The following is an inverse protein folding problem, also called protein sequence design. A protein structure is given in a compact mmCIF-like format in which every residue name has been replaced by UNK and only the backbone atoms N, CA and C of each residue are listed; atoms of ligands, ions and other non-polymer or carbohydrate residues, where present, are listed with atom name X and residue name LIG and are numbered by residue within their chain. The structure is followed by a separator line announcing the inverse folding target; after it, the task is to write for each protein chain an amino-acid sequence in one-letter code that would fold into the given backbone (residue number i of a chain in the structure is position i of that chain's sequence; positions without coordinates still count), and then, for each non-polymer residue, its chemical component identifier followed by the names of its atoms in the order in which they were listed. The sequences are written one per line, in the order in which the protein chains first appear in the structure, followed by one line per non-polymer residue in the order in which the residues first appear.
data_IF_039339452060
#
_entry.id   IF_039339452060
#
_cell.length_a   1.000
_cell.length_b   1.000
_cell.length_c   1.000
_cell.angle_alpha   90.00
_cell.angle_beta   90.00
_cell.angle_gamma   90.00
#
_symmetry.space_group_name_H-M   'P 1'
#
loop_
_entity.id
_entity.type
_entity.pdbx_description
1 polymer ?
#
# COMPACT_ATOMS: atom_id res chain seq x y z
N UNK A 1 1.64 -10.86 -20.50
CA UNK A 1 1.57 -9.51 -20.19
C UNK A 1 2.47 -8.53 -21.36
N UNK A 2 3.90 -8.60 -21.53
CA UNK A 2 4.17 -8.79 -22.69
C UNK A 2 3.90 -9.21 -24.43
N UNK A 3 3.79 -10.63 -24.40
CA UNK A 3 3.36 -11.19 -25.28
C UNK A 3 2.03 -10.73 -25.92
N UNK A 4 1.33 -10.40 -24.75
CA UNK A 4 -0.32 -10.21 -25.23
C UNK A 4 0.03 -8.85 -25.87
N UNK A 5 0.43 -7.84 -25.34
CA UNK A 5 0.72 -6.65 -25.65
C UNK A 5 1.62 -6.50 -27.05
N UNK A 6 2.28 -7.03 -26.88
CA UNK A 6 3.36 -6.53 -29.18
C UNK A 6 3.31 -7.91 -29.42
N UNK A 7 3.00 -8.80 -28.98
CA UNK A 7 2.95 -10.26 -30.40
C UNK A 7 1.60 -10.41 -30.07
N UNK A 8 0.40 -9.97 -30.02
CA UNK A 8 -0.83 -10.45 -30.61
C UNK A 8 -1.81 -8.91 -31.25
N UNK A 9 -1.04 -7.90 -31.21
CA UNK A 9 -1.13 -6.96 -32.39
C UNK A 9 0.56 -6.75 -33.03
N UNK A 10 0.10 -6.78 -34.20
CA UNK A 10 1.75 -7.26 -35.30
C UNK A 10 2.85 -6.04 -35.59
N UNK A 11 3.03 -6.06 -33.88
CA UNK A 11 4.01 -4.89 -33.91
C UNK A 11 5.70 -5.66 -33.70
N UNK A 12 5.72 -6.94 -33.16
CA UNK A 12 6.86 -7.98 -32.83
C UNK A 12 6.49 -9.07 -33.13
N UNK A 13 7.37 -9.94 -33.70
CA UNK A 13 7.20 -10.62 -34.46
C UNK A 13 8.06 -12.13 -33.80
N UNK A 14 9.52 -11.92 -32.26
CA UNK A 14 9.77 -12.93 -30.97
C UNK A 14 9.47 -12.44 -30.32
N UNK A 15 9.23 -12.95 -29.20
CA UNK A 15 9.06 -12.98 -27.48
C UNK A 15 10.41 -12.39 -27.38
N UNK A 16 11.44 -12.36 -27.69
CA UNK A 16 12.40 -11.68 -27.08
C UNK A 16 12.64 -10.37 -27.81
N UNK A 17 12.32 -9.76 -29.00
CA UNK A 17 11.96 -8.35 -29.70
C UNK A 17 10.75 -7.77 -28.40
N UNK A 18 10.29 -8.18 -28.12
CA UNK A 18 9.03 -7.85 -27.13
C UNK A 18 9.77 -7.59 -25.78
N UNK A 19 10.34 -8.34 -25.34
CA UNK A 19 11.08 -8.47 -24.16
C UNK A 19 12.23 -7.35 -24.04
N UNK A 20 13.29 -7.17 -25.38
CA UNK A 20 13.98 -6.09 -25.64
C UNK A 20 13.16 -4.57 -25.20
N UNK A 21 12.37 -4.35 -26.28
CA UNK A 21 11.60 -3.55 -26.24
C UNK A 21 10.86 -2.85 -24.92
N UNK A 22 9.96 -3.58 -24.36
CA UNK A 22 9.65 -3.51 -22.90
C UNK A 22 10.98 -3.15 -21.92
N UNK A 23 11.75 -3.24 -22.31
CA UNK A 23 13.32 -3.12 -21.31
C UNK A 23 13.78 -1.70 -21.36
N UNK A 24 14.15 -2.00 -22.73
CA UNK A 24 14.73 -0.46 -23.15
C UNK A 24 13.60 0.45 -23.60
N UNK A 25 13.28 0.15 -24.04
CA UNK A 25 12.16 1.48 -24.80
C UNK A 25 10.82 2.14 -23.82
N UNK A 26 10.23 1.06 -23.59
CA UNK A 26 8.95 1.54 -22.60
C UNK A 26 9.55 1.73 -20.68
N UNK A 27 11.14 1.70 -21.13
CA UNK A 27 11.63 2.20 -19.93
C UNK A 27 11.79 1.49 -18.14
N UNK A 28 11.74 0.60 -18.72
CA UNK A 28 11.48 -0.50 -17.42
C UNK A 28 13.32 -0.42 -16.86
N UNK A 29 13.59 -0.44 -17.92
CA UNK A 29 15.24 -0.45 -17.01
C UNK A 29 15.08 1.02 -16.36
N UNK A 30 15.12 2.08 -16.81
CA UNK A 30 15.03 3.46 -15.83
C UNK A 30 14.28 2.95 -14.76
N UNK A 31 13.08 2.16 -14.74
CA UNK A 31 12.30 2.15 -13.20
C UNK A 31 12.87 1.29 -12.53
N UNK A 32 13.60 0.36 -12.70
CA UNK A 32 14.33 -0.65 -12.00
C UNK A 32 15.59 0.13 -11.32
N UNK A 33 16.02 0.93 -11.96
CA UNK A 33 17.34 1.57 -11.62
C UNK A 33 17.36 3.10 -10.83
N UNK A 34 15.57 3.78 -10.92
CA UNK A 34 15.08 4.76 -9.81
C UNK A 34 14.48 4.17 -8.42
N UNK A 35 14.74 2.83 -8.52
CA UNK A 35 14.47 1.71 -7.22
C UNK A 35 15.83 1.80 -6.55
N UNK A 36 14.91 2.87 -5.35
CA UNK A 36 16.94 2.67 -4.50
C UNK A 36 16.41 1.14 -3.40
N UNK A 37 17.97 1.09 -3.53
CA UNK A 37 18.36 -0.05 -2.53
C UNK A 37 18.03 0.04 -1.71
N UNK A 38 16.79 -1.03 -0.98
CA UNK A 38 16.27 -1.27 0.45
C UNK A 38 16.83 -0.66 1.33
N UNK A 39 18.57 -1.40 1.71
CA UNK A 39 19.29 -0.79 2.85
C UNK A 39 19.87 0.05 2.89
N UNK A 40 20.32 0.65 1.47
CA UNK A 40 20.79 2.28 1.42
C UNK A 40 19.95 3.43 1.68
N UNK A 41 18.38 3.05 1.71
CA UNK A 41 17.07 3.73 1.99
C UNK A 41 17.31 3.73 3.19
N UNK A 42 17.29 2.86 4.46
CA UNK A 42 17.32 2.35 5.64
C UNK A 42 18.51 3.52 6.20
N UNK A 43 19.55 3.15 5.86
CA UNK A 43 20.71 3.81 6.22
C UNK A 43 20.35 5.92 6.25
N UNK A 44 19.92 6.09 4.93
CA UNK A 44 20.06 7.25 4.94
C UNK A 44 18.73 8.30 5.23
N UNK A 45 17.70 7.39 5.40
CA UNK A 45 16.42 7.87 5.92
C UNK A 45 15.69 7.41 7.35
N UNK A 46 15.52 6.34 7.28
CA UNK A 46 14.33 5.35 7.90
C UNK A 46 15.03 5.45 9.61
N UNK A 47 16.81 4.82 9.13
CA UNK A 47 16.97 4.27 10.48
C UNK A 47 17.74 5.98 10.91
N UNK A 48 16.88 7.28 11.57
CA UNK A 48 17.15 8.51 12.02
C UNK A 48 16.45 8.46 13.01
N UNK A 49 16.58 9.49 14.27
CA UNK A 49 16.87 9.51 15.55
C UNK A 49 14.87 9.99 15.08
N UNK A 50 14.68 10.73 14.45
CA UNK A 50 13.10 11.55 14.33
C UNK A 50 12.49 10.15 14.17
N UNK A 51 12.86 9.61 13.11
CA UNK A 51 11.83 8.11 12.92
C UNK A 51 11.77 7.00 14.38
N UNK A 52 12.78 7.03 14.67
CA UNK A 52 12.40 6.22 15.61
C UNK A 52 11.99 7.12 16.60
N UNK A 53 11.81 8.23 17.13
CA UNK A 53 10.90 8.70 18.32
C UNK A 53 9.03 8.94 17.79
N UNK A 54 9.43 8.70 16.55
CA UNK A 54 7.81 8.50 15.97
C UNK A 54 7.22 7.21 16.28
N UNK A 55 8.36 6.35 15.95
CA UNK A 55 7.79 4.85 16.11
C UNK A 55 7.97 4.38 17.20
N UNK A 56 8.38 5.08 18.66
CA UNK A 56 8.57 4.92 19.65
C UNK A 56 7.32 5.35 20.23
N UNK A 57 6.82 6.43 19.89
CA UNK A 57 5.65 7.64 20.68
C UNK A 57 4.45 6.86 20.35
N UNK A 58 4.46 5.68 18.97
CA UNK A 58 3.32 5.29 18.27
C UNK A 58 2.76 3.57 18.64
N UNK A 59 4.10 3.39 18.90
CA UNK A 59 3.99 1.62 18.93
C UNK A 59 2.78 0.83 19.85
N UNK A 60 2.58 1.16 20.53
CA UNK A 60 1.01 0.59 20.74
C UNK A 60 -0.20 0.57 19.37
N UNK A 61 -0.47 2.10 19.15
CA UNK A 61 -1.06 1.74 17.90
C UNK A 61 -0.38 1.09 16.55
N UNK A 62 0.75 1.18 16.71
CA UNK A 62 1.29 0.48 15.51
C UNK A 62 1.08 -1.03 15.68
N UNK A 63 1.43 -1.79 16.64
CA UNK A 63 0.90 -2.70 17.35
C UNK A 63 -0.83 -3.62 16.84
N UNK A 64 -1.32 -2.09 17.27
CA UNK A 64 -2.88 -2.72 16.74
C UNK A 64 -3.22 -2.60 15.61
N UNK A 65 -2.80 -1.58 14.96
CA UNK A 65 -2.96 -1.75 13.03
C UNK A 65 -2.65 -3.01 12.43
N UNK A 66 -0.84 -3.36 12.98
CA UNK A 66 -0.47 -4.76 12.48
C UNK A 66 -1.33 -6.04 13.10
N UNK A 67 -1.63 -6.00 14.24
CA UNK A 67 -3.22 -6.92 14.39
C UNK A 67 -4.01 -7.40 13.53
N UNK A 68 -4.61 -6.14 12.82
CA UNK A 68 -5.51 -5.67 12.57
C UNK A 68 -5.17 -5.94 10.89
N UNK A 69 -4.24 -5.87 10.28
CA UNK A 69 -4.06 -6.13 9.00
C UNK A 69 -3.52 -7.63 9.40
N UNK A 70 -3.36 -8.35 10.01
CA UNK A 70 -3.10 -9.86 9.90
C UNK A 70 -4.73 -10.46 10.18
N UNK A 71 -4.97 -9.79 10.90
CA UNK A 71 -6.69 -10.73 10.81
C UNK A 71 -7.58 -10.25 10.06
N UNK A 72 -7.37 -9.14 9.18
CA UNK A 72 -8.27 -9.39 7.67
C UNK A 72 -8.03 -10.60 6.83
N UNK A 73 -7.28 -11.09 6.43
CA UNK A 73 -6.88 -12.13 6.20
C UNK A 73 -5.38 -13.12 6.53
N UNK A 74 -5.96 -13.76 7.74
CA UNK A 74 -5.31 -15.12 8.03
C UNK A 74 -4.50 -15.54 6.80
N UNK A 75 -3.32 -15.80 6.47
CA UNK A 75 -2.67 -16.57 5.70
C UNK A 75 -2.47 -18.07 6.05
N UNK A 76 -2.36 -18.28 7.41
CA UNK A 76 -2.03 -19.46 8.24
C UNK A 76 -2.89 -19.74 8.92
N UNK A 77 -3.41 -21.33 8.79
CA UNK A 77 -4.67 -22.15 9.09
C UNK A 77 -3.69 -23.26 10.29
N UNK A 78 -2.37 -23.43 10.03
CA UNK A 78 -1.69 -24.10 10.34
C UNK A 78 0.01 -23.91 10.97
N UNK A 79 0.16 -22.47 10.78
CA UNK A 79 1.04 -22.02 11.48
C UNK A 79 1.30 -20.74 12.77
N UNK A 80 1.34 -20.88 14.03
CA UNK A 80 1.29 -19.99 15.03
C UNK A 80 1.71 -18.93 14.65
N UNK A 81 2.38 -18.49 13.71
CA UNK A 81 2.97 -17.00 13.64
C UNK A 81 2.04 -16.39 12.45
N UNK A 82 1.99 -15.35 12.91
CA UNK A 82 1.24 -13.94 12.43
C UNK A 82 1.64 -13.04 11.59
N UNK A 83 1.66 -13.22 10.00
CA UNK A 83 1.81 -12.48 8.95
C UNK A 83 0.67 -11.66 8.22
N UNK A 84 1.22 -9.92 8.04
CA UNK A 84 0.73 -9.56 6.84
C UNK A 84 0.66 -10.28 5.65
N UNK A 85 -0.53 -10.15 4.49
CA UNK A 85 -0.24 -10.08 3.13
C UNK A 85 0.32 -8.95 2.91
N UNK A 86 0.47 -8.93 1.12
CA UNK A 86 0.68 -7.60 0.51
C UNK A 86 -0.96 -7.20 0.50
N UNK A 87 -1.85 -7.91 -0.04
CA UNK A 87 -3.17 -7.82 0.26
C UNK A 87 -3.73 -7.63 1.31
N UNK A 88 -3.56 -7.73 2.72
CA UNK A 88 -4.11 -7.34 3.74
C UNK A 88 -3.64 -6.00 4.19
N UNK A 89 -2.15 -5.53 3.73
CA UNK A 89 -1.60 -4.33 3.77
C UNK A 89 -1.91 -3.50 2.95
N UNK A 90 -2.61 -3.53 1.77
CA UNK A 90 -3.05 -2.77 0.84
C UNK A 90 -4.53 -2.36 1.25
N UNK A 91 -5.12 -3.38 2.14
CA UNK A 91 -6.93 -3.39 2.58
C UNK A 91 -6.78 -2.74 3.93
N UNK A 92 -5.92 -2.24 4.36
CA UNK A 92 -5.62 -1.76 5.61
C UNK A 92 -5.68 -0.49 5.21
N UNK A 93 -5.18 0.28 4.02
CA UNK A 93 -5.05 1.75 3.40
C UNK A 93 -6.35 1.89 2.60
N UNK A 94 -6.44 1.05 1.58
CA UNK A 94 -8.35 0.91 1.16
C UNK A 94 -9.12 1.15 2.14
N UNK A 95 -9.04 0.48 3.24
CA UNK A 95 -10.44 0.93 3.98
C UNK A 95 -10.31 2.38 4.81
N UNK A 96 -8.88 2.79 5.19
CA UNK A 96 -8.34 4.39 5.57
C UNK A 96 -9.05 5.19 4.73
N UNK A 97 -9.38 4.92 2.81
CA UNK A 97 -9.33 5.96 2.28
C UNK A 97 -7.87 6.47 1.58
N UNK A 98 -6.89 6.03 1.99
CA UNK A 98 -4.95 6.03 2.04
C UNK A 98 -5.16 5.99 0.24
N UNK A 99 -5.62 4.99 0.19
CA UNK A 99 -5.62 4.84 -1.73
C UNK A 99 -6.13 5.54 -2.61
N UNK A 100 -6.04 6.81 -3.21
CA UNK A 100 -6.32 7.69 -3.77
C UNK A 100 -5.91 8.27 -4.92
N UNK A 101 -5.79 9.06 -5.92
CA UNK A 101 -4.84 9.73 -6.98
C UNK A 101 -3.67 10.25 -6.57
N UNK A 102 -3.62 10.81 -5.63
CA UNK A 102 -2.51 10.72 -4.67
C UNK A 102 -1.27 9.72 -4.50
N UNK A 103 -1.99 8.77 -3.46
CA UNK A 103 -1.21 7.82 -3.25
C UNK A 103 -1.66 5.94 -3.83
N UNK A 104 -1.10 6.22 -4.98
CA UNK A 104 -1.99 4.91 -5.96
C UNK A 104 -1.39 3.56 -5.47
N UNK A 105 -2.29 2.74 -5.23
CA UNK A 105 -2.62 1.10 -4.73
C UNK A 105 -1.01 0.55 -4.74
N UNK A 106 -0.38 0.95 -6.61
CA UNK A 106 0.53 0.69 -6.70
C UNK A 106 2.31 0.66 -5.80
N UNK A 107 1.78 1.96 -5.12
CA UNK A 107 3.12 2.09 -4.21
C UNK A 107 3.01 1.81 -3.01
N UNK A 108 1.48 1.40 -2.75
CA UNK A 108 1.58 0.64 -1.50
C UNK A 108 1.86 -1.06 -1.37
N UNK A 109 2.28 -1.43 -2.38
CA UNK A 109 2.49 -2.62 -3.06
C UNK A 109 4.25 -3.12 -3.14
N UNK A 110 4.50 -1.84 -3.72
CA UNK A 110 6.01 -1.54 -4.14
C UNK A 110 6.25 -1.61 -2.77
N UNK A 111 5.76 -0.68 -1.98
CA UNK A 111 6.60 -0.40 -0.58
C UNK A 111 6.72 -1.58 0.77
N UNK A 112 5.40 -2.37 0.53
CA UNK A 112 5.42 -3.73 1.00
C UNK A 112 6.47 -4.49 0.16
N UNK A 113 6.87 -5.03 -1.29
CA UNK A 113 7.85 -5.50 -1.68
C UNK A 113 9.64 -4.80 -1.15
N UNK A 114 9.53 -3.51 -0.93
CA UNK A 114 10.64 -3.48 -0.66
C UNK A 114 10.76 -3.39 0.97
N UNK A 115 10.45 -3.40 1.41
CA UNK A 115 10.04 -3.95 2.86
C UNK A 115 10.54 -5.41 3.69
N UNK A 116 10.10 -6.49 2.69
CA UNK A 116 10.11 -7.62 2.90
C UNK A 116 11.75 -8.16 2.12
N UNK A 117 12.28 -8.46 2.88
CA UNK A 117 13.75 -9.00 2.46
C UNK A 117 13.86 -10.60 1.57
N UNK A 118 14.29 -10.28 0.69
CA UNK A 118 14.95 -11.37 -0.36
C UNK A 118 14.95 -13.01 0.36
N UNK A 119 14.72 -13.82 -0.39
CA UNK A 119 15.03 -15.06 -0.07
C UNK A 119 15.35 -15.76 -0.72
N UNK A 120 16.68 -16.26 -0.86
CA UNK A 120 16.99 -17.26 -2.30
C UNK A 120 15.93 -18.32 -2.43
N UNK A 121 15.24 -19.21 -1.90
CA UNK A 121 14.21 -20.21 -2.29
C UNK A 121 12.87 -19.17 -2.01
N UNK A 122 12.73 -18.90 -2.92
CA UNK A 122 11.52 -18.21 -2.95
C UNK A 122 10.06 -19.34 -3.67
N UNK A 123 10.83 -21.03 -4.20
CA UNK A 123 10.16 -21.92 -4.29
C UNK A 123 9.18 -22.65 -3.50
N UNK A 124 10.24 -22.46 -2.26
CA UNK A 124 9.99 -23.81 -1.04
C UNK A 124 8.96 -22.41 0.15
N UNK A 125 9.31 -21.78 -0.31
CA UNK A 125 9.49 -20.47 1.07
C UNK A 125 8.24 -19.36 1.11
N UNK A 126 7.31 -19.28 1.48
CA UNK A 126 6.42 -18.13 1.60
C UNK A 126 6.93 -16.63 1.96
N UNK A 127 8.15 -16.43 2.07
CA UNK A 127 8.46 -15.47 2.80
C UNK A 127 8.40 -13.86 2.04
N UNK A 128 8.59 -14.35 1.55
CA UNK A 128 8.01 -12.74 -0.23
C UNK A 128 6.92 -12.23 0.12
N UNK A 129 5.93 -12.86 0.60
CA UNK A 129 4.47 -12.85 0.80
C UNK A 129 4.20 -12.55 2.14
N UNK A 130 5.18 -12.89 3.10
CA UNK A 130 5.10 -13.16 4.61
C UNK A 130 5.38 -11.50 5.53
N UNK A 131 4.78 -10.75 5.85
CA UNK A 131 5.69 -9.56 6.51
C UNK A 131 5.19 -9.76 7.84
N UNK A 132 6.22 -9.06 8.93
CA UNK A 132 6.36 -9.17 10.32
C UNK A 132 6.31 -7.68 10.39
N UNK A 133 6.03 -7.95 11.62
CA UNK A 133 5.91 -6.30 12.45
C UNK A 133 7.11 -5.34 11.86
N UNK A 134 8.21 -5.90 12.32
CA UNK A 134 9.26 -4.46 11.67
C UNK A 134 9.27 -4.28 10.31
N UNK A 135 8.66 -5.38 9.86
CA UNK A 135 8.69 -4.42 7.98
C UNK A 135 7.14 -4.20 7.60
N UNK A 136 6.71 -4.38 8.76
CA UNK A 136 5.14 -3.51 8.40
C UNK A 136 5.36 -2.18 9.11
N UNK A 137 6.14 -1.75 10.00
CA UNK A 137 6.80 -0.41 10.93
C UNK A 137 7.59 -0.30 9.24
N UNK A 138 8.06 -0.44 8.45
CA UNK A 138 9.63 0.42 7.65
C UNK A 138 8.32 -0.07 6.31
N UNK A 139 7.39 -0.30 5.92
CA UNK A 139 6.69 -0.48 5.21
C UNK A 139 5.61 0.80 4.83
N UNK A 140 4.76 1.09 6.31
CA UNK A 140 4.58 2.04 6.61
C UNK A 140 4.94 3.52 6.44
N UNK A 141 6.83 3.68 6.56
CA UNK A 141 7.37 4.73 6.48
C UNK A 141 8.02 4.94 5.04
N UNK A 142 7.70 3.65 4.13
CA UNK A 142 8.21 3.64 2.70
C UNK A 142 6.92 4.51 1.73
N UNK A 143 5.33 3.84 2.02
CA UNK A 143 4.33 4.69 1.86
C UNK A 143 4.12 6.64 2.38
N UNK A 144 4.93 6.72 3.57
CA UNK A 144 5.21 7.84 3.98
C UNK A 144 6.03 8.55 2.82
N UNK A 145 6.75 8.15 2.53
CA UNK A 145 7.84 8.73 1.81
C UNK A 145 7.47 8.98 0.48
N UNK A 146 6.79 8.63 0.02
CA UNK A 146 5.75 8.25 -1.60
C UNK A 146 4.69 9.50 -1.41
N UNK A 147 4.33 9.29 -0.15
CA UNK A 147 2.79 10.13 0.38
C UNK A 147 3.30 11.51 -0.14
N UNK A 148 1.49 12.43 -1.06
CA UNK A 148 2.15 13.42 -1.19
C UNK A 148 3.24 13.63 -2.49
N UNK A 149 2.84 14.74 -3.53
CA UNK A 149 3.34 14.37 -4.96
C UNK A 149 5.34 15.13 -5.36
N UNK A 150 5.88 14.54 -4.17
CA UNK A 150 7.27 15.54 -4.21
C UNK A 150 8.45 14.38 -4.48
N UNK A 151 8.75 14.22 -5.70
CA UNK A 151 9.95 13.45 -6.51
C UNK A 151 11.43 13.95 -5.20
N UNK A 152 11.05 15.18 -4.38
CA UNK A 152 12.54 15.34 -4.52
C UNK A 152 13.02 14.36 -3.35
N UNK A 153 14.04 14.07 -3.03
CA UNK A 153 15.19 13.25 -1.49
C UNK A 153 14.41 14.12 -0.52
N UNK A 154 13.47 13.33 0.18
CA UNK A 154 13.07 14.08 1.69
C UNK A 154 14.44 14.02 2.74
N UNK A 155 13.79 14.99 3.49
CA UNK A 155 14.84 14.75 4.87
C UNK A 155 14.14 13.20 5.92
N UNK A 156 14.85 12.96 6.69
CA UNK A 156 14.92 12.29 7.76
C UNK A 156 13.47 12.71 8.46
N UNK A 157 13.92 14.15 9.02
CA UNK A 157 12.53 15.12 9.61
C UNK A 157 11.27 14.63 8.53
N UNK A 158 11.38 15.14 7.50
CA UNK A 158 9.88 15.18 6.52
C UNK A 158 9.51 13.77 6.64
N UNK A 159 10.01 12.96 6.56
CA UNK A 159 9.68 11.61 6.42
C UNK A 159 9.33 10.89 7.50
N UNK A 160 9.62 11.40 8.82
CA UNK A 160 9.10 11.08 10.32
C UNK A 160 7.33 11.90 10.55
N UNK A 161 7.67 13.17 9.79
CA UNK A 161 6.37 14.14 9.65
C UNK A 161 5.37 12.91 8.61
N UNK A 162 5.50 12.67 7.73
CA UNK A 162 4.75 12.02 6.84
C UNK A 162 4.25 10.90 7.69
N UNK A 163 5.64 10.15 8.29
CA UNK A 163 4.80 9.02 9.10
C UNK A 163 4.36 9.35 10.31
N UNK A 164 3.85 10.10 10.90
CA UNK A 164 3.14 10.10 11.77
C UNK A 164 1.99 10.51 11.51
N UNK A 165 1.60 11.66 10.25
CA UNK A 165 0.78 11.85 9.34
C UNK A 165 -0.33 10.41 9.20
N UNK A 166 0.44 9.41 8.32
CA UNK A 166 -0.36 8.43 7.94
C UNK A 166 -0.23 7.53 9.20
N UNK A 167 0.15 7.38 9.99
CA UNK A 167 0.03 6.52 11.28
C UNK A 167 -1.39 6.94 12.22
N UNK A 168 -1.66 8.83 12.39
CA UNK A 168 -2.66 9.30 12.68
C UNK A 168 -4.07 9.09 11.94
N UNK A 169 -4.06 9.42 10.25
CA UNK A 169 -5.29 8.89 9.37
C UNK A 169 -5.43 7.53 9.68
N UNK A 170 -4.63 6.26 10.35
CA UNK A 170 -4.88 4.66 10.09
C UNK A 170 -5.42 4.84 11.47
N UNK A 171 -4.96 5.07 12.48
CA UNK A 171 -5.49 5.16 14.18
C UNK A 171 -6.94 5.73 14.16
N UNK A 172 -7.20 7.36 13.53
CA UNK A 172 -8.65 7.76 13.39
C UNK A 172 -9.82 7.20 12.96
N UNK A 173 -8.97 5.95 11.42
CA UNK A 173 -10.22 5.43 11.09
C UNK A 173 -10.14 4.08 11.74
N UNK A 174 -9.48 3.35 12.30
CA UNK A 174 -9.82 2.42 13.30
C UNK A 174 -10.43 2.24 14.04
N UNK A 175 -10.52 3.83 14.87
CA UNK A 175 -10.84 4.47 16.40
C UNK A 175 -12.35 4.73 15.67
N UNK A 176 -12.88 5.40 15.05
CA UNK A 176 -14.17 4.96 13.87
C UNK A 176 -14.56 3.74 14.31
N UNK A 177 -14.41 2.72 13.77
CA UNK A 177 -14.89 1.49 13.66
C UNK A 177 -15.12 0.75 14.63
N UNK A 178 -14.10 1.24 15.78
CA UNK A 178 -14.52 0.33 16.79
C UNK A 178 -15.51 1.02 17.39
N UNK A 179 -15.40 2.41 17.90
CA UNK A 179 -16.34 2.91 18.36
C UNK A 179 -18.13 2.64 17.97
N UNK A 180 -18.08 2.56 16.73
CA UNK A 180 -19.32 1.95 15.62
C UNK A 180 -19.68 0.93 16.15
N UNK A 181 -18.87 -0.16 16.70
CA UNK A 181 -19.04 -1.56 15.86
C UNK A 181 -19.24 -1.61 15.31
N UNK A 182 -18.98 -1.39 14.06
CA UNK A 182 -18.93 -1.52 12.53
C UNK A 182 -18.03 -2.92 12.13
N UNK A 183 -18.98 -3.70 12.01
CA UNK A 183 -18.57 -5.32 11.90
C UNK A 183 -18.05 -5.33 10.27
N UNK A 184 -16.86 -4.99 9.96
CA UNK A 184 -15.91 -5.04 8.78
C UNK A 184 -16.13 -6.92 8.19
N UNK A 185 -16.75 -6.84 6.93
CA UNK A 185 -17.07 -7.89 6.85
C UNK A 185 -15.38 -8.36 6.23
N UNK A 186 -15.29 -9.68 6.71
CA UNK A 186 -13.85 -10.87 6.33
C UNK A 186 -14.25 -10.70 4.78
N UNK A 187 -13.35 -10.44 3.87
CA UNK A 187 -13.02 -10.68 2.60
C UNK A 187 -13.17 -11.97 2.39
N UNK A 188 -14.42 -12.56 1.84
CA UNK A 188 -14.42 -14.03 1.24
C UNK A 188 -13.57 -13.59 -0.24
N UNK A 189 -12.92 -14.14 -0.96
CA UNK A 189 -12.31 -13.51 -2.21
C UNK A 189 -13.48 -13.46 -3.25
N UNK A 190 -13.85 -12.25 -3.39
CA UNK A 190 -14.89 -11.91 -4.36
C UNK A 190 -14.70 -10.23 -4.87
N UNK A 191 -15.05 -10.45 -6.13
CA UNK A 191 -14.42 -9.03 -7.10
C UNK A 191 -15.41 -8.31 -6.89
N UNK A 192 -16.14 -8.10 -5.93
CA UNK A 192 -17.64 -7.38 -6.30
C UNK A 192 -18.12 -6.03 -4.85
N UNK A 193 -17.32 -5.98 -4.32
CA UNK A 193 -18.36 -5.48 -2.94
C UNK A 193 -16.55 -4.21 -2.44
N UNK A 194 -15.93 -3.79 -3.24
CA UNK A 194 -15.69 -2.39 -2.88
C UNK A 194 -16.44 -0.98 -2.73
N UNK A 195 -17.22 -1.14 -3.30
CA UNK A 195 -18.30 0.26 -3.79
C UNK A 195 -18.83 0.28 -2.51
N UNK A 196 -19.54 -1.04 -1.92
CA UNK A 196 -20.82 -0.60 -0.88
C UNK A 196 -20.15 -0.01 0.26
N UNK A 197 -18.89 -0.35 1.02
CA UNK A 197 -18.18 0.54 2.08
C UNK A 197 -18.16 1.49 2.17
N UNK A 198 -17.41 2.15 1.06
CA UNK A 198 -17.17 3.75 0.47
C UNK A 198 -18.62 4.61 0.74
N UNK A 199 -19.83 4.10 0.12
CA UNK A 199 -21.24 4.53 0.06
C UNK A 199 -21.41 4.84 1.57
N UNK A 200 -21.44 3.68 2.20
CA UNK A 200 -22.20 4.14 4.05
C UNK A 200 -21.18 4.92 4.98
N UNK A 201 -19.73 4.73 4.84
CA UNK A 201 -18.99 5.14 5.58
C UNK A 201 -19.13 6.55 5.05
N UNK A 202 -19.47 7.19 3.87
CA UNK A 202 -19.40 8.68 3.84
C UNK A 202 -21.17 9.30 3.85
N UNK A 203 -21.67 8.63 3.32
CA UNK A 203 -23.43 8.51 4.30
C UNK A 203 -23.26 8.95 5.96
N UNK A 204 -22.76 7.98 6.72
CA UNK A 204 -22.04 8.16 7.99
C UNK A 204 -21.73 9.65 8.55
N UNK A 205 -20.99 10.14 7.46
CA UNK A 205 -19.99 11.23 7.65
C UNK A 205 -20.61 12.48 7.73
N UNK A 206 -21.68 12.31 6.18
CA UNK A 206 -22.79 13.49 6.15
C UNK A 206 -23.48 13.71 7.11
N UNK A 207 -23.99 12.79 8.18
CA UNK A 207 -24.90 12.60 9.07
C UNK A 207 -24.70 13.37 10.29
N UNK A 208 -23.32 13.28 10.80
CA UNK A 208 -22.40 13.54 11.47
C UNK A 208 -22.44 15.40 11.91
N UNK A 209 -21.95 15.78 10.47
CA UNK A 209 -21.45 17.17 10.42
C UNK A 209 -22.28 18.49 9.93
N UNK A 210 -23.40 17.80 9.08
CA UNK A 210 -23.79 18.91 8.54
C UNK A 210 -23.72 20.04 7.23
N UNK A 211 -22.64 19.35 6.91
CA UNK A 211 -21.84 20.43 5.97
C UNK A 211 -21.14 19.27 4.73
N UNK A 212 -21.86 19.68 3.24
CA UNK A 212 -21.20 19.06 2.29
C UNK A 212 -19.71 19.02 2.20
N UNK A 213 -19.29 18.15 2.36
CA UNK A 213 -17.59 17.87 2.15
C UNK A 213 -17.47 17.53 0.37
N UNK A 214 -17.64 18.66 -0.84
CA UNK A 214 -17.54 18.52 -1.81
C UNK A 214 -17.12 16.74 -2.40
N UNK A 215 -17.90 16.17 -2.78
CA UNK A 215 -17.74 14.92 -3.33
C UNK A 215 -17.31 15.47 -4.44
N UNK A 216 -16.05 14.65 -4.99
CA UNK A 216 -15.53 14.95 -6.57
C UNK A 216 -16.48 14.41 -7.29
N UNK A 217 -16.91 15.27 -8.34
CA UNK A 217 -18.02 15.05 -9.68
C UNK A 217 -17.26 14.49 -10.35
N UNK A 218 -18.15 12.83 -10.56
CA UNK A 218 -17.72 11.74 -10.87
C UNK A 218 -18.65 12.47 -12.71
N UNK A 219 -17.10 12.92 -13.52
CA UNK A 219 -17.64 13.32 -15.01
C UNK A 219 -17.79 11.78 -15.55
N UNK A 220 -19.12 11.37 -15.60
CA UNK A 220 -19.31 10.15 -16.98
C UNK A 220 -18.70 10.78 -18.24
N UNK A 221 -17.82 10.28 -18.35
CA UNK A 221 -17.08 10.10 -19.93
C UNK A 221 -18.34 9.34 -21.10
N UNK A 222 -19.39 10.06 -21.64
CA UNK A 222 -19.93 9.30 -22.88
C UNK A 222 -18.58 9.22 -23.83
N UNK A 223 -18.81 7.98 -24.14
CA UNK A 223 -17.84 7.24 -25.39
C UNK A 223 -18.87 7.85 -26.47
N UNK A 224 -18.13 9.03 -27.48
CA UNK A 224 -18.65 9.11 -28.66
C UNK A 224 -17.83 8.44 -29.46
N UNK A 225 -18.50 7.27 -30.27
CA UNK A 225 -18.37 6.44 -31.33
C UNK A 225 -17.02 6.14 -31.69
#
# INVERSE_FOLDING_TARGET
MSMDKYCKQPILMTPLEALQRVYEVDGLQKKIESVQESQTWRDVYYWSMECNRVIQNNQSVLRQLYQECVQMRQLNYFTNKLFASPQSFKELFNRAGLINDVNAERNVLIAFALSVPLVLDEINQDRQIQMSYQEFVEALARVAEKYGQNKAVISSEQLALKLQHIIGQLQEYYQIVDENKIIIPQMRQSKKQTNFLQENVTKLLYEIDGSPINAPQIYEYDFVE
#
